data_IF_734417882684
#
_entry.id   IF_734417882684
#
_cell.length_a   1.000
_cell.length_b   1.000
_cell.length_c   1.000
_cell.angle_alpha   90.00
_cell.angle_beta   90.00
_cell.angle_gamma   90.00
#
_symmetry.space_group_name_H-M   'P 1'
#
loop_
_entity.id
_entity.type
_entity.pdbx_description
1 polymer ?
#
# COMPACT_ATOMS: atom_id res chain seq x y z
N UNK A 1 13.77 0.08 -12.82
CA UNK A 1 13.61 0.86 -11.39
C UNK A 1 12.94 -0.14 -10.81
N UNK A 2 11.33 -0.67 -11.13
CA UNK A 2 10.78 -2.18 -10.47
C UNK A 2 11.90 -3.04 -9.76
N UNK A 3 12.63 -3.62 -10.33
CA UNK A 3 13.68 -4.28 -9.83
C UNK A 3 14.85 -3.88 -9.20
N UNK A 4 15.40 -2.64 -9.17
CA UNK A 4 15.93 -1.32 -8.54
C UNK A 4 15.12 -1.20 -7.09
N UNK A 5 13.90 -1.18 -6.99
CA UNK A 5 13.54 -1.00 -5.82
C UNK A 5 12.89 -2.46 -4.68
N UNK A 6 12.92 -3.34 -5.73
CA UNK A 6 12.29 -4.87 -5.28
C UNK A 6 13.76 -5.32 -4.57
N UNK A 7 14.48 -5.37 -5.06
CA UNK A 7 16.07 -5.24 -4.20
C UNK A 7 16.25 -4.57 -3.05
N UNK A 8 15.83 -3.42 -2.93
CA UNK A 8 15.98 -2.26 -1.80
C UNK A 8 15.34 -3.02 -0.86
N UNK A 9 13.96 -3.35 -1.20
CA UNK A 9 13.29 -4.13 -0.58
C UNK A 9 13.51 -5.18 0.54
N UNK A 10 14.13 -6.00 -0.23
CA UNK A 10 14.16 -7.55 0.03
C UNK A 10 15.70 -7.34 1.04
N UNK A 11 16.77 -6.12 0.65
CA UNK A 11 17.71 -5.95 1.65
C UNK A 11 17.39 -5.63 2.83
N UNK A 12 16.53 -4.68 3.02
CA UNK A 12 15.86 -4.06 4.15
C UNK A 12 15.23 -5.18 5.15
N UNK A 13 14.43 -6.06 4.57
CA UNK A 13 13.75 -7.10 5.15
C UNK A 13 15.23 -8.33 5.75
N UNK A 14 16.30 -8.17 5.44
CA UNK A 14 17.25 -9.46 5.36
C UNK A 14 16.93 -10.70 4.34
N UNK A 15 16.39 -9.73 3.59
CA UNK A 15 16.22 -11.54 2.62
C UNK A 15 17.50 -11.35 1.50
N UNK A 16 17.13 -12.00 0.32
CA UNK A 16 18.03 -12.28 -0.86
C UNK A 16 18.64 -10.73 -1.56
N UNK A 17 19.01 -10.85 -2.33
CA UNK A 17 20.06 -9.79 -3.40
C UNK A 17 19.45 -10.25 -4.77
N UNK A 18 18.60 -9.52 -5.20
CA UNK A 18 18.29 -9.48 -6.73
C UNK A 18 19.27 -9.08 -7.44
N UNK A 19 20.05 -7.73 -7.27
CA UNK A 19 20.74 -7.27 -7.67
C UNK A 19 22.75 -7.21 -7.64
N UNK A 20 23.16 -7.49 -8.45
CA UNK A 20 24.79 -7.64 -8.20
C UNK A 20 25.29 -6.42 -7.66
N UNK A 21 26.46 -6.63 -6.72
CA UNK A 21 27.11 -5.06 -5.74
C UNK A 21 27.00 -4.81 -6.93
N UNK A 22 27.28 -3.77 -7.27
CA UNK A 22 28.05 -2.60 -8.18
C UNK A 22 28.58 -1.34 -7.68
N UNK A 23 29.53 -0.87 -8.01
CA UNK A 23 29.95 0.15 -7.86
C UNK A 23 29.74 1.30 -8.50
N UNK A 24 28.97 0.86 -9.68
CA UNK A 24 28.18 2.59 -10.52
C UNK A 24 26.61 1.94 -10.90
N UNK A 25 26.29 2.82 -10.48
CA UNK A 25 24.42 2.70 -10.89
C UNK A 25 23.73 3.67 -11.54
N UNK A 26 23.45 2.89 -12.82
CA UNK A 26 22.84 4.55 -14.01
C UNK A 26 21.50 3.95 -13.73
N UNK A 27 20.46 4.79 -13.64
CA UNK A 27 19.31 4.76 -13.66
C UNK A 27 18.74 5.26 -14.98
N UNK A 28 18.35 5.14 -15.82
CA UNK A 28 17.88 5.58 -17.18
C UNK A 28 16.05 6.13 -17.05
N UNK A 29 15.96 7.09 -17.64
CA UNK A 29 14.39 7.58 -17.65
C UNK A 29 14.30 7.71 -16.03
N UNK A 30 15.01 8.22 -15.57
CA UNK A 30 14.84 9.22 -13.86
C UNK A 30 13.44 9.25 -13.38
N UNK A 31 13.21 10.14 -14.36
CA UNK A 31 11.93 10.68 -13.93
C UNK A 31 10.92 10.27 -13.43
N UNK A 32 10.88 8.56 -13.83
CA UNK A 32 10.13 7.33 -13.46
C UNK A 32 10.18 7.07 -11.66
N UNK A 33 11.27 6.96 -11.29
CA UNK A 33 11.76 7.04 -10.26
C UNK A 33 10.80 7.08 -8.83
N UNK A 34 10.18 8.62 -8.83
CA UNK A 34 9.14 8.75 -7.62
C UNK A 34 8.32 7.90 -7.76
N UNK A 35 8.02 8.11 -8.88
CA UNK A 35 6.39 7.30 -8.95
C UNK A 35 6.30 5.66 -8.93
N UNK A 36 7.67 4.89 -9.58
CA UNK A 36 7.85 3.77 -9.02
C UNK A 36 7.83 3.08 -7.45
N UNK A 37 8.49 4.20 -6.80
CA UNK A 37 9.07 4.08 -5.86
C UNK A 37 7.51 4.54 -4.82
N UNK A 38 6.84 5.11 -4.62
CA UNK A 38 5.22 5.22 -4.30
C UNK A 38 4.56 4.04 -4.65
N UNK A 39 4.91 3.07 -5.75
CA UNK A 39 4.13 1.37 -5.78
C UNK A 39 4.73 0.51 -4.43
N UNK A 40 6.10 0.77 -4.05
CA UNK A 40 6.66 -0.02 -3.59
C UNK A 40 7.03 -0.01 -2.15
N UNK A 41 7.25 1.64 -1.83
CA UNK A 41 7.08 2.33 -0.34
C UNK A 41 5.51 2.84 -0.22
N UNK A 42 4.40 2.69 -0.71
CA UNK A 42 3.25 2.74 -0.33
C UNK A 42 2.60 1.86 -0.02
N UNK A 43 1.25 1.94 1.07
CA UNK A 43 0.85 0.38 1.52
C UNK A 43 -0.44 0.59 0.79
N UNK A 44 -1.26 -0.73 0.62
CA UNK A 44 -2.59 -1.57 0.06
C UNK A 44 -3.02 -1.69 1.07
N UNK A 45 -4.18 -1.38 0.87
CA UNK A 45 -5.30 -2.28 1.24
C UNK A 45 -6.39 -2.69 0.32
N UNK A 46 -6.39 -3.86 -0.27
CA UNK A 46 -8.21 -3.96 -1.39
C UNK A 46 -9.24 -4.76 -0.31
N UNK A 47 -9.98 -4.07 -0.27
CA UNK A 47 -11.19 -4.43 -0.22
C UNK A 47 -11.30 -6.59 -0.58
N UNK A 48 -10.46 -6.90 -1.75
CA UNK A 48 -10.95 -8.27 -1.81
C UNK A 48 -10.03 -8.88 -1.07
N UNK A 49 -9.08 -8.54 -0.50
CA UNK A 49 -8.53 -9.45 0.80
C UNK A 49 -9.19 -9.42 1.77
N UNK A 50 -9.96 -8.56 2.56
CA UNK A 50 -11.27 -8.80 3.25
C UNK A 50 -12.38 -10.26 2.73
N UNK A 51 -12.78 -9.93 1.71
CA UNK A 51 -13.64 -11.16 1.17
C UNK A 51 -12.43 -12.54 1.16
N UNK A 52 -11.50 -12.33 0.44
CA UNK A 52 -11.20 -13.87 0.68
C UNK A 52 -10.69 -14.33 1.84
N UNK A 53 -10.42 -13.48 3.04
CA UNK A 53 -11.10 -13.63 4.29
C UNK A 53 -11.98 -14.16 5.08
N UNK A 54 -12.76 -13.54 4.60
CA UNK A 54 -14.05 -13.71 5.10
C UNK A 54 -14.37 -15.37 3.62
N UNK A 55 -14.07 -16.00 2.97
CA UNK A 55 -13.82 -17.16 2.41
C UNK A 55 -13.67 -18.44 3.21
N UNK A 56 -11.96 -18.10 3.41
CA UNK A 56 -11.10 -19.00 4.08
C UNK A 56 -11.80 -19.02 5.52
N UNK A 57 -12.16 -18.11 6.38
CA UNK A 57 -12.85 -17.88 7.68
C UNK A 57 -14.03 -19.20 7.73
N UNK A 58 -14.67 -18.73 6.88
CA UNK A 58 -16.61 -19.99 6.57
C UNK A 58 -15.96 -21.43 6.45
N UNK A 59 -14.88 -21.09 5.88
CA UNK A 59 -14.72 -23.21 5.07
C UNK A 59 -13.62 -23.41 6.26
N UNK A 60 -13.02 -22.87 6.43
CA UNK A 60 -12.20 -23.33 8.14
C UNK A 60 -13.16 -23.64 9.26
N UNK A 61 -14.23 -22.33 9.49
CA UNK A 61 -15.39 -22.81 9.91
C UNK A 61 -16.28 -23.67 10.26
N UNK A 62 -16.80 -24.32 8.76
CA UNK A 62 -17.68 -25.08 8.83
C UNK A 62 -16.91 -27.08 8.98
N UNK A 63 -15.76 -26.94 8.92
CA UNK A 63 -14.36 -27.65 8.99
C UNK A 63 -14.26 -28.45 10.34
N UNK A 64 -14.00 -26.61 11.36
CA UNK A 64 -13.48 -26.99 12.68
C UNK A 64 -14.23 -26.32 13.65
N UNK A 65 -15.23 -25.65 13.62
CA UNK A 65 -15.87 -25.07 14.11
C UNK A 65 -17.03 -24.54 14.07
N UNK A 66 -17.83 -25.37 13.59
CA UNK A 66 -19.35 -25.87 13.37
C UNK A 66 -20.40 -25.30 14.58
N UNK A 67 -19.61 -26.03 15.86
CA UNK A 67 -20.38 -25.59 17.09
C UNK A 67 -20.18 -24.13 17.52
N UNK A 68 -19.74 -23.19 16.85
CA UNK A 68 -19.18 -21.89 16.66
C UNK A 68 -20.30 -20.86 15.99
N UNK A 69 -21.41 -20.59 16.02
CA UNK A 69 -22.04 -19.86 15.77
C UNK A 69 -22.11 -18.21 15.66
N UNK A 70 -21.05 -17.72 16.27
CA UNK A 70 -20.90 -16.20 15.94
C UNK A 70 -19.42 -16.06 14.69
N UNK A 71 -18.45 -17.16 14.36
CA UNK A 71 -17.43 -17.02 13.57
C UNK A 71 -18.55 -16.89 11.85
N UNK A 72 -19.52 -17.42 11.59
CA UNK A 72 -20.03 -17.19 10.38
C UNK A 72 -20.74 -16.15 10.16
N UNK A 73 -21.71 -15.61 11.49
CA UNK A 73 -21.90 -14.50 11.53
C UNK A 73 -21.26 -13.13 11.50
N UNK A 74 -20.19 -13.09 12.10
CA UNK A 74 -19.21 -12.34 12.05
C UNK A 74 -18.55 -12.23 10.41
N UNK A 75 -18.23 -13.39 9.83
CA UNK A 75 -18.09 -13.05 8.19
C UNK A 75 -18.72 -12.61 7.34
N UNK A 76 -19.98 -13.08 7.62
CA UNK A 76 -21.38 -12.85 6.69
C UNK A 76 -21.94 -10.90 7.05
N UNK A 77 -21.38 -10.36 8.47
CA UNK A 77 -21.82 -9.31 8.47
C UNK A 77 -20.25 -8.47 7.82
N UNK A 78 -19.08 -9.01 8.22
CA UNK A 78 -17.80 -8.00 7.25
C UNK A 78 -18.05 -8.06 5.85
N UNK A 79 -18.72 -9.50 4.99
CA UNK A 79 -18.71 -9.30 3.76
C UNK A 79 -19.83 -8.57 3.17
N UNK A 80 -20.78 -8.35 3.86
CA UNK A 80 -21.82 -7.23 3.88
C UNK A 80 -20.90 -5.59 4.17
N UNK A 81 -20.39 -5.21 5.12
CA UNK A 81 -19.99 -3.77 5.32
C UNK A 81 -18.69 -3.65 4.03
N UNK A 82 -18.54 -4.82 3.65
CA UNK A 82 -17.33 -4.70 2.40
C UNK A 82 -18.41 -4.03 1.39
N UNK A 83 -19.17 -4.90 0.80
CA UNK A 83 -20.17 -4.59 0.24
C UNK A 83 -20.81 -2.91 -0.48
N UNK A 84 -20.97 -3.02 0.87
CA UNK A 84 -22.08 -1.52 1.09
C UNK A 84 -20.81 -0.36 1.56
N UNK A 85 -19.78 -0.53 1.27
CA UNK A 85 -18.54 0.49 1.09
C UNK A 85 -18.18 0.71 0.00
N UNK A 86 -18.11 -0.72 -1.04
CA UNK A 86 -17.91 -0.52 -2.74
C UNK A 86 -19.12 0.27 -3.05
N UNK A 87 -20.68 -0.25 -2.70
CA UNK A 87 -21.93 1.01 -3.34
C UNK A 87 -21.91 2.56 -2.87
N UNK A 88 -21.25 2.94 -2.09
CA UNK A 88 -20.67 4.56 -1.88
C UNK A 88 -20.48 5.12 -2.90
N UNK A 89 -19.01 4.62 -4.06
CA UNK A 89 -19.02 4.94 -5.33
C UNK A 89 -20.16 4.92 -6.36
N UNK A 90 -20.34 5.88 -7.17
CA UNK A 90 -21.39 5.78 -8.21
C UNK A 90 -20.85 4.89 -9.22
N UNK A 91 -19.78 4.74 -10.06
CA UNK A 91 -19.04 4.36 -10.70
C UNK A 91 -18.02 3.52 -10.37
N UNK A 92 -17.43 2.92 -11.25
CA UNK A 92 -15.62 2.10 -11.21
C UNK A 92 -14.82 3.04 -11.46
N UNK A 93 -13.38 2.84 -11.70
CA UNK A 93 -12.53 3.54 -12.27
C UNK A 93 -11.81 5.06 -11.73
N UNK A 94 -12.64 4.97 -10.37
CA UNK A 94 -12.88 6.29 -9.83
C UNK A 94 -10.89 5.96 -9.32
N UNK A 95 -9.94 7.51 -9.43
CA UNK A 95 -9.24 7.41 -8.37
C UNK A 95 -9.13 8.39 -7.39
N UNK A 96 -9.44 8.84 -6.40
CA UNK A 96 -9.76 10.16 -5.46
C UNK A 96 -8.84 9.94 -4.00
N UNK A 97 -8.23 11.26 -4.07
CA UNK A 97 -7.81 11.73 -2.67
C UNK A 97 -8.85 11.58 -1.64
N UNK A 98 -7.93 11.06 -0.67
CA UNK A 98 -9.26 11.05 0.57
C UNK A 98 -10.00 11.74 1.05
N UNK A 99 -9.96 13.41 0.65
CA UNK A 99 -10.42 14.51 0.97
C UNK A 99 -11.53 14.76 0.05
N UNK A 100 -11.14 13.86 -1.19
CA UNK A 100 -12.63 13.88 -2.43
C UNK A 100 -13.63 12.96 -1.90
N UNK A 101 -13.08 11.70 -1.40
CA UNK A 101 -13.77 10.79 -0.57
C UNK A 101 -14.59 10.41 0.09
N UNK A 102 -14.27 11.81 1.24
CA UNK A 102 -14.50 11.87 2.25
C UNK A 102 -16.25 12.70 1.98
N UNK A 103 -16.40 13.45 0.48
CA UNK A 103 -17.46 14.30 0.13
C UNK A 103 -18.65 13.43 -0.06
N UNK A 104 -18.59 11.73 -0.25
CA UNK A 104 -19.16 11.13 -0.02
C UNK A 104 -19.90 10.42 1.43
N UNK A 105 -21.23 11.14 1.84
CA UNK A 105 -21.63 11.23 3.04
C UNK A 105 -21.43 9.60 3.62
N UNK A 106 -21.94 9.04 3.33
CA UNK A 106 -21.61 7.26 3.33
C UNK A 106 -20.29 6.69 3.43
N UNK A 107 -18.87 7.29 3.07
CA UNK A 107 -17.77 6.81 3.30
C UNK A 107 -17.08 6.55 3.95
N UNK A 108 -17.42 7.28 5.76
CA UNK A 108 -16.58 7.48 6.59
C UNK A 108 -17.85 6.47 7.64
N UNK A 109 -19.08 6.20 7.50
CA UNK A 109 -19.36 5.35 8.00
C UNK A 109 -19.20 3.78 7.63
N UNK A 110 -19.31 3.58 6.49
CA UNK A 110 -18.99 2.75 5.81
C UNK A 110 -17.67 2.30 5.90
N UNK A 111 -16.83 2.64 6.08
CA UNK A 111 -15.19 2.72 6.34
C UNK A 111 -15.38 2.06 7.86
N UNK A 112 -16.36 2.76 8.47
CA UNK A 112 -16.30 2.48 10.37
C UNK A 112 -16.65 1.30 10.45
N UNK A 113 -18.21 0.98 9.32
CA UNK A 113 -18.39 -0.85 9.76
C UNK A 113 -17.58 -1.20 9.43
N UNK A 114 -16.77 -1.37 8.16
CA UNK A 114 -15.73 -2.26 7.32
C UNK A 114 -14.68 -2.91 9.26
N UNK A 115 -14.55 -1.51 9.72
CA UNK A 115 -13.57 -1.92 10.87
C UNK A 115 -13.85 -2.26 11.96
N UNK A 116 -15.05 -2.49 12.29
CA UNK A 116 -15.49 -2.32 12.77
C UNK A 116 -16.21 -4.36 13.32
N UNK A 117 -16.29 -4.69 11.79
CA UNK A 117 -16.55 -5.94 11.51
C UNK A 117 -15.33 -6.65 11.39
N UNK A 118 -14.40 -6.28 10.94
CA UNK A 118 -13.38 -6.65 10.80
C UNK A 118 -12.83 -7.34 11.98
N UNK A 119 -12.86 -5.91 13.33
CA UNK A 119 -12.61 -6.54 14.44
C UNK A 119 -13.53 -7.22 15.27
N UNK A 120 -14.60 -7.76 14.86
CA UNK A 120 -15.60 -8.54 15.57
C UNK A 120 -16.01 -9.94 14.74
N UNK A 121 -15.09 -10.14 13.75
CA UNK A 121 -14.48 -11.16 12.36
C UNK A 121 -12.82 -11.63 13.37
N UNK A 122 -11.96 -10.57 14.10
CA UNK A 122 -11.16 -11.13 14.68
C UNK A 122 -11.00 -11.84 15.98
N UNK A 123 -12.09 -11.06 16.50
CA UNK A 123 -11.91 -11.66 17.43
C UNK A 123 -13.33 -13.07 17.73
N UNK A 124 -13.77 -13.50 17.02
CA UNK A 124 -14.43 -14.81 16.59
C UNK A 124 -13.49 -15.54 16.38
N UNK A 125 -12.28 -15.47 15.42
CA UNK A 125 -11.13 -16.42 14.91
C UNK A 125 -10.16 -16.55 16.13
N UNK A 126 -9.96 -15.53 16.78
CA UNK A 126 -9.21 -15.42 17.92
C UNK A 126 -9.51 -16.46 18.76
N UNK A 127 -10.79 -16.90 19.20
CA UNK A 127 -11.42 -17.51 20.15
C UNK A 127 -11.17 -19.16 19.85
N UNK A 128 -11.64 -19.37 18.15
CA UNK A 128 -11.44 -20.59 17.78
C UNK A 128 -9.72 -20.71 17.40
N UNK A 129 -9.08 -20.00 17.30
CA UNK A 129 -7.79 -20.10 16.73
C UNK A 129 -6.62 -21.75 16.77
N UNK A 130 -6.48 -22.24 17.87
CA UNK A 130 -5.82 -23.46 18.57
C UNK A 130 -6.59 -24.38 18.36
N UNK A 131 -7.93 -24.59 17.42
CA UNK A 131 -8.72 -25.72 17.44
C UNK A 131 -8.29 -26.53 16.01
N UNK A 132 -7.49 -25.30 14.88
CA UNK A 132 -6.71 -25.87 13.98
C UNK A 132 -6.16 -24.76 13.17
N UNK A 133 -4.84 -25.21 12.39
CA UNK A 133 -4.01 -24.26 11.98
C UNK A 133 -4.45 -23.11 11.06
N UNK A 134 -5.50 -23.51 9.96
CA UNK A 134 -6.63 -22.94 8.95
C UNK A 134 -7.25 -21.63 9.94
N UNK A 135 -7.21 -21.85 11.03
CA UNK A 135 -7.93 -20.75 11.77
C UNK A 135 -7.09 -20.05 12.32
N UNK A 136 -5.96 -20.16 12.79
CA UNK A 136 -4.85 -19.38 13.03
C UNK A 136 -4.45 -18.61 12.20
N UNK A 137 -4.17 -19.05 10.68
CA UNK A 137 -3.76 -18.48 9.80
C UNK A 137 -4.94 -17.43 9.46
N UNK A 138 -6.23 -17.89 9.27
CA UNK A 138 -7.26 -16.40 9.33
C UNK A 138 -7.15 -15.73 10.43
N UNK A 139 -6.90 -15.92 11.52
CA UNK A 139 -6.54 -15.06 12.70
C UNK A 139 -5.57 -13.99 12.82
N UNK A 140 -4.25 -14.62 12.16
CA UNK A 140 -3.24 -13.55 12.14
C UNK A 140 -3.36 -13.12 10.74
N UNK A 141 -4.35 -13.23 10.02
CA UNK A 141 -4.46 -12.39 8.54
C UNK A 141 -5.23 -11.42 8.99
N UNK A 142 -6.47 -11.74 9.74
CA UNK A 142 -7.58 -10.55 10.03
C UNK A 142 -6.88 -9.35 11.48
N UNK A 143 -5.75 -10.03 12.21
CA UNK A 143 -5.11 -9.11 12.47
C UNK A 143 -4.22 -7.86 11.75
N UNK A 144 -3.78 -8.89 10.76
CA UNK A 144 -2.87 -7.74 10.16
C UNK A 144 -3.82 -6.67 8.69
N UNK A 145 -4.91 -7.21 8.27
CA UNK A 145 -5.66 -6.37 7.74
C UNK A 145 -6.22 -5.08 8.57
N UNK A 146 -6.39 -5.36 10.03
CA UNK A 146 -7.18 -4.64 10.74
C UNK A 146 -5.43 -3.55 11.26
N UNK A 147 -4.78 -3.69 11.42
CA UNK A 147 -3.67 -3.10 11.76
C UNK A 147 -3.45 -2.32 10.33
N UNK A 148 -3.26 -2.52 9.02
CA UNK A 148 -3.58 -1.68 7.86
C UNK A 148 -4.25 -1.25 7.82
N UNK A 149 -5.59 -1.89 7.70
CA UNK A 149 -6.76 -0.73 8.09
C UNK A 149 -6.70 0.63 9.19
N UNK A 150 -6.29 0.16 10.55
CA UNK A 150 -5.86 1.47 11.26
C UNK A 150 -5.13 2.27 10.70
N UNK A 151 -3.76 1.77 10.41
CA UNK A 151 -2.43 2.48 9.64
C UNK A 151 -3.23 3.98 9.03
N UNK A 152 -3.94 2.85 7.92
CA UNK A 152 -4.23 3.75 6.78
C UNK A 152 -5.24 4.92 7.82
N UNK A 153 -6.11 4.46 8.37
CA UNK A 153 -6.71 5.68 9.22
C UNK A 153 -6.14 6.95 9.70
N UNK A 154 -4.74 6.48 10.33
CA UNK A 154 -4.87 7.31 11.54
C UNK A 154 -3.33 7.88 10.71
N UNK A 155 -3.24 8.34 9.54
CA UNK A 155 -2.14 8.96 8.29
C UNK A 155 -2.53 10.27 8.80
N UNK A 156 -1.83 11.18 9.13
CA UNK A 156 -2.02 13.03 9.45
C UNK A 156 -2.02 13.44 8.26
N UNK A 157 -3.16 13.87 8.17
CA UNK A 157 -3.24 15.03 6.92
C UNK A 157 -1.92 15.96 6.63
N UNK A 158 -1.00 16.55 7.53
CA UNK A 158 0.13 17.19 7.47
C UNK A 158 1.35 16.71 7.34
N UNK A 159 1.31 15.01 7.11
CA UNK A 159 2.48 13.99 6.86
C UNK A 159 2.96 13.94 5.31
N UNK A 160 4.09 13.44 5.44
CA UNK A 160 4.74 12.98 3.91
C UNK A 160 4.27 12.02 3.17
N UNK A 161 2.58 11.59 3.51
CA UNK A 161 2.05 10.83 2.43
C UNK A 161 1.05 11.06 2.40
N UNK A 162 0.32 10.81 1.11
CA UNK A 162 -0.89 10.95 0.47
C UNK A 162 -2.32 9.96 0.93
N UNK A 163 -3.25 9.70 1.22
CA UNK A 163 -4.15 8.58 1.45
C UNK A 163 -4.93 9.05 -0.11
N UNK A 164 -5.29 7.77 -0.61
CA UNK A 164 -5.96 7.96 -1.92
C UNK A 164 -7.02 6.63 -1.92
N UNK A 165 -8.25 6.53 -2.71
CA UNK A 165 -8.82 5.89 -2.98
C UNK A 165 -9.22 5.39 -4.71
N UNK A 166 -9.15 3.86 -4.70
CA UNK A 166 -9.14 3.29 -6.15
C UNK A 166 -10.52 2.52 -5.89
N UNK A 167 -10.92 2.82 -7.08
CA UNK A 167 -12.94 2.10 -6.71
C UNK A 167 -12.77 1.03 -8.30
N UNK A 168 -13.07 -0.18 -8.38
CA UNK A 168 -12.87 -0.85 -9.38
C UNK A 168 -14.33 -1.68 -8.93
N UNK A 169 -14.62 -2.30 -10.02
CA UNK A 169 -15.56 -2.54 -10.47
C UNK A 169 -16.68 -3.75 -8.83
N UNK A 170 -15.82 -4.69 -8.67
CA UNK A 170 -15.83 -4.99 -7.02
C UNK A 170 -15.56 -4.64 -6.45
N UNK A 171 -14.37 -3.76 -6.04
CA UNK A 171 -13.67 -3.75 -5.44
C UNK A 171 -13.41 -2.20 -4.69
N UNK A 172 -12.71 -1.94 -3.44
CA UNK A 172 -12.37 -0.48 -3.19
C UNK A 172 -10.83 -0.57 -2.49
N UNK A 173 -10.35 -0.13 -3.12
CA UNK A 173 -8.68 -0.12 -2.77
C UNK A 173 -8.29 1.26 -1.88
N UNK A 174 -7.73 0.75 -0.33
CA UNK A 174 -7.17 2.10 0.46
C UNK A 174 -5.81 2.16 0.21
N UNK A 175 -5.10 3.43 -0.63
CA UNK A 175 -3.87 3.54 -0.67
C UNK A 175 -3.15 4.71 0.18
N UNK A 176 -2.10 4.53 0.05
CA UNK A 176 -1.07 5.77 0.43
C UNK A 176 0.48 5.50 0.06
N UNK A 177 0.60 6.43 -0.56
CA UNK A 177 1.56 7.18 -1.30
C UNK A 177 2.66 8.10 -0.65
N UNK A 178 3.76 7.50 -0.55
CA UNK A 178 4.80 9.12 -0.01
C UNK A 178 5.08 10.06 -0.56
N UNK A 179 5.05 11.52 -0.57
CA UNK A 179 5.02 12.44 -0.65
C UNK A 179 6.21 12.45 -1.42
N UNK A 180 7.33 12.22 -0.59
CA UNK A 180 8.53 12.33 -1.14
C UNK A 180 9.12 10.99 -0.84
N UNK A 181 10.13 10.75 -1.15
CA UNK A 181 11.08 9.03 -1.32
C UNK A 181 12.24 9.63 -0.92
N UNK A 182 12.96 11.11 -0.67
CA UNK A 182 14.19 11.46 -0.60
C UNK A 182 14.50 10.64 0.77
N UNK A 183 14.35 10.48 1.85
CA UNK A 183 14.84 9.64 3.17
C UNK A 183 15.36 8.23 2.78
N UNK A 184 13.93 7.66 2.24
CA UNK A 184 14.11 6.28 1.69
C UNK A 184 15.30 5.92 0.44
N UNK A 185 15.35 6.49 -0.37
CA UNK A 185 16.70 7.14 -1.37
C UNK A 185 18.20 7.83 -1.04
N UNK A 186 17.90 8.34 0.29
CA UNK A 186 18.78 8.63 1.33
C UNK A 186 19.97 8.08 1.39
N UNK A 187 18.92 6.87 2.46
CA UNK A 187 19.74 5.47 3.02
C UNK A 187 21.05 4.85 1.97
N UNK A 188 20.13 4.67 1.27
CA UNK A 188 20.84 3.55 -0.47
C UNK A 188 22.19 5.04 -0.85
N UNK A 189 21.83 6.20 -0.54
CA UNK A 189 22.98 6.65 -1.62
C UNK A 189 24.24 6.59 -0.16
N UNK A 190 24.15 6.46 0.99
CA UNK A 190 24.97 6.62 1.95
C UNK A 190 26.51 5.21 1.23
N UNK A 191 25.93 4.02 1.01
CA UNK A 191 26.75 3.14 0.67
C UNK A 191 28.05 3.97 -0.75
N UNK A 192 28.71 3.44 -0.62
CA UNK A 192 29.67 4.00 -1.18
C UNK A 192 30.19 3.60 -2.74
N UNK A 193 29.17 4.20 -3.57
CA UNK A 193 29.11 3.66 -5.11
C UNK A 193 28.52 5.36 -5.68
N UNK A 194 28.89 4.81 -6.87
CA UNK A 194 28.24 6.49 -7.62
C UNK A 194 27.16 5.90 -8.16
N UNK A 195 26.68 7.32 -8.33
CA UNK A 195 25.03 7.34 -8.90
C UNK A 195 25.32 8.22 -10.03
N UNK A 196 24.10 7.46 -11.25
CA UNK A 196 24.12 8.39 -12.37
C UNK A 196 22.57 8.28 -12.63
N UNK A 197 21.98 9.74 -12.57
CA UNK A 197 20.31 9.68 -13.21
C UNK A 197 20.12 10.42 -14.30
N UNK A 198 19.82 9.49 -15.24
CA UNK A 198 19.13 10.69 -17.13
C UNK A 198 18.37 9.99 -17.12
N UNK A 199 17.34 10.91 -17.91
CA UNK A 199 16.28 11.43 -18.70
C UNK A 199 16.18 12.89 -19.28
N UNK A 200 15.48 12.93 -20.55
CA UNK A 200 15.18 14.12 -20.99
C UNK A 200 14.08 14.86 -20.54
N UNK A 201 13.40 14.55 -19.14
CA UNK A 201 12.60 15.27 -18.49
C UNK A 201 13.04 15.58 -16.83
N UNK A 202 14.07 15.18 -16.43
CA UNK A 202 14.06 15.68 -15.40
C UNK A 202 14.61 17.45 -14.71
N UNK A 203 14.32 18.57 -15.88
CA UNK A 203 14.71 19.78 -15.34
C UNK A 203 13.07 20.16 -16.02
N UNK A 204 13.02 21.24 -15.58
CA UNK A 204 11.75 21.65 -15.76
C UNK A 204 12.31 23.25 -16.24
N UNK A 205 12.56 23.64 -17.44
CA UNK A 205 13.28 25.07 -17.66
C UNK A 205 14.49 24.68 -17.37
N UNK A 206 15.13 23.83 -17.54
CA UNK A 206 16.93 23.96 -17.04
C UNK A 206 16.88 23.93 -15.29
N UNK A 207 16.00 23.94 -14.97
CA UNK A 207 15.57 23.86 -13.36
C UNK A 207 15.52 21.90 -12.41
N UNK A 208 16.98 21.72 -12.26
CA UNK A 208 17.02 20.39 -11.65
C UNK A 208 16.03 20.23 -9.83
N UNK A 209 15.65 21.46 -9.75
CA UNK A 209 15.70 21.54 -7.92
C UNK A 209 14.44 20.28 -7.88
N UNK A 210 13.64 20.59 -8.58
CA UNK A 210 12.17 20.07 -8.00
C UNK A 210 12.57 18.60 -8.05
N UNK A 211 13.45 17.88 -8.90
CA UNK A 211 13.68 16.50 -9.11
C UNK A 211 14.85 15.98 -8.12
N UNK A 212 15.66 17.18 -7.69
CA UNK A 212 16.81 17.28 -6.20
C UNK A 212 15.66 16.68 -5.08
N UNK A 213 15.11 17.45 -4.99
CA UNK A 213 14.21 17.78 -3.61
C UNK A 213 13.32 16.39 -3.37
N UNK A 214 12.36 16.18 -4.78
CA UNK A 214 11.73 14.94 -4.08
C UNK A 214 11.88 13.76 -4.35
N UNK A 215 13.67 13.65 -4.80
CA UNK A 215 14.41 12.36 -4.73
C UNK A 215 15.88 12.76 -3.81
N UNK A 216 15.96 13.19 -2.97
CA UNK A 216 16.91 13.88 -2.08
C UNK A 216 18.21 13.65 -2.02
N UNK A 217 18.66 14.41 -3.59
CA UNK A 217 19.67 14.63 -4.09
C UNK A 217 19.76 16.10 -4.34
N UNK A 218 20.33 16.76 -2.92
CA UNK A 218 20.32 18.29 -3.00
C UNK A 218 21.70 18.41 -3.37
N UNK A 219 22.43 17.90 -3.25
CA UNK A 219 23.93 17.54 -3.46
C UNK A 219 24.36 17.87 -4.86
N UNK A 220 23.61 16.99 -5.20
CA UNK A 220 24.10 15.72 -6.82
C UNK A 220 24.08 17.15 -7.45
N UNK A 221 25.61 16.77 -8.47
CA UNK A 221 25.88 17.63 -9.68
C UNK A 221 25.30 17.50 -10.99
N UNK A 222 24.65 18.28 -11.70
CA UNK A 222 23.98 18.51 -12.93
C UNK A 222 24.57 18.77 -14.07
N UNK A 223 24.04 18.20 -14.99
CA UNK A 223 24.23 19.00 -16.49
C UNK A 223 23.46 18.62 -17.64
N UNK A 224 23.03 19.47 -18.03
CA UNK A 224 21.84 20.05 -19.30
C UNK A 224 22.55 19.57 -20.64
N UNK A 225 21.94 18.72 -21.69
CA UNK A 225 23.20 18.99 -22.93
C UNK A 225 21.37 19.39 -23.59
N UNK A 226 21.35 20.26 -24.78
CA UNK A 226 20.09 20.27 -25.99
C UNK A 226 20.23 19.02 -26.69
N UNK A 227 18.91 18.48 -27.09
CA UNK A 227 18.54 17.16 -27.62
C UNK A 227 19.36 18.05 -29.28
N UNK A 228 19.48 17.05 -30.00
CA UNK A 228 20.30 17.40 -31.41
C UNK A 228 18.68 17.10 -32.30
N UNK A 229 17.67 17.02 -31.98
CA UNK A 229 16.73 16.54 -33.03
C UNK A 229 15.44 17.48 -32.64
#
# INVERSE_FOLDING_TARGET
>A
HHLFFADVMLKDEGMAELLPAANTIILDEAHQLPSTAGLFFGTSLGTGQLIELVRDARAEGVSHAKDFAPLPEAASALEKSVRDLRLVFPQEGLRLPYERAQRFKEFEPALTSVKERLTDLEHALESQSERAPGLENCWQRAQTLNAQLKAWREVAAAGNTVRWVEVYSHAVQLNTTPLSIAETFKAQLEAPRTWIFTSATLAVKGDFRHYQEEMGLEEAKTAYWDSPF
#
